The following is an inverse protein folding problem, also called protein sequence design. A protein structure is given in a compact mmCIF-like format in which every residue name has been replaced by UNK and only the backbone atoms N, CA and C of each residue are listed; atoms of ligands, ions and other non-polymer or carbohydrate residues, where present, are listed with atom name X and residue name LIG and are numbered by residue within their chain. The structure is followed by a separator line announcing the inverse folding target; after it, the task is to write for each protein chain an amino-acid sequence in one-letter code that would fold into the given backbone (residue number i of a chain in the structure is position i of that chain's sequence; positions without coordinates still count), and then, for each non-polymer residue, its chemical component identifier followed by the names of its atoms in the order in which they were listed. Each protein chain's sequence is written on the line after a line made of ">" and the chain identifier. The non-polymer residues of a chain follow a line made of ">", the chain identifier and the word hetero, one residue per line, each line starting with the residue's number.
data_IF_913841532627
#
_entry.id   IF_913841532627
#
_cell.length_a   1.000
_cell.length_b   1.000
_cell.length_c   1.000
_cell.angle_alpha   90.00
_cell.angle_beta   90.00
_cell.angle_gamma   90.00
#
_symmetry.space_group_name_H-M   'P 1'
#
loop_
_entity.id
_entity.type
_entity.pdbx_description
1 polymer ?
#
# COMPACT_ATOMS: atom_id res chain seq x y z
N UNK A 1 5.74 -10.40 -26.27
CA UNK A 1 5.41 -10.35 -24.82
C UNK A 1 4.09 -9.93 -24.51
N UNK A 2 3.12 -10.81 -24.44
CA UNK A 2 1.76 -10.47 -24.25
C UNK A 2 1.79 -9.56 -23.14
N UNK A 3 0.83 -8.09 -23.90
CA UNK A 3 0.27 -7.40 -22.73
C UNK A 3 -0.73 -7.84 -21.52
N UNK A 4 -0.07 -8.37 -20.52
CA UNK A 4 -0.99 -8.77 -19.23
C UNK A 4 -2.25 -7.54 -19.45
N UNK A 5 -3.36 -8.26 -19.66
CA UNK A 5 -4.81 -7.04 -19.12
C UNK A 5 -4.39 -6.51 -17.41
N UNK A 6 -4.91 -5.50 -17.23
CA UNK A 6 -5.32 -4.98 -16.13
C UNK A 6 -6.32 -6.32 -15.04
N UNK A 7 -5.65 -6.20 -14.10
CA UNK A 7 -6.37 -7.21 -13.04
C UNK A 7 -7.95 -7.13 -13.23
N UNK A 8 -9.17 -7.63 -13.19
CA UNK A 8 -10.51 -7.65 -13.05
C UNK A 8 -10.68 -6.97 -11.88
N UNK A 9 -10.89 -6.75 -10.88
CA UNK A 9 -11.01 -6.50 -9.36
C UNK A 9 -10.35 -6.62 -8.73
N UNK A 10 -9.73 -4.49 -8.45
CA UNK A 10 -8.83 -4.44 -7.62
C UNK A 10 -9.90 -3.66 -6.25
N UNK A 11 -9.35 -4.27 -5.50
CA UNK A 11 -9.74 -3.21 -3.91
C UNK A 11 -8.99 -1.95 -3.89
N UNK A 12 -9.37 -0.92 -3.68
CA UNK A 12 -8.24 0.04 -3.26
C UNK A 12 -8.80 0.55 -1.54
N UNK A 13 -7.31 -0.19 -1.13
CA UNK A 13 -7.42 0.57 0.65
C UNK A 13 -7.04 1.73 0.60
N UNK A 14 -7.89 2.48 1.58
CA UNK A 14 -7.86 3.67 1.60
C UNK A 14 -8.19 4.06 3.24
N UNK A 15 -8.09 5.73 3.65
CA UNK A 15 -8.26 6.35 5.15
C UNK A 15 -7.08 5.35 5.99
N UNK A 16 -7.28 4.93 6.73
CA UNK A 16 -6.22 4.14 7.72
C UNK A 16 -6.35 4.60 9.08
N UNK A 17 -6.19 4.31 10.05
CA UNK A 17 -5.95 4.62 11.32
C UNK A 17 -5.17 5.52 11.87
N UNK A 18 -4.23 6.36 10.95
CA UNK A 18 -2.95 7.07 11.14
C UNK A 18 -3.66 8.75 10.94
N UNK A 19 -2.56 9.48 11.34
CA UNK A 19 -2.99 11.01 11.35
C UNK A 19 -3.47 12.07 9.72
N UNK A 20 -2.60 10.71 8.58
CA UNK A 20 -2.74 11.16 6.90
C UNK A 20 -4.36 10.43 6.85
N UNK A 21 -4.88 10.16 7.31
CA UNK A 21 -6.76 9.11 7.03
C UNK A 21 -6.90 10.44 6.04
N UNK A 22 -7.32 12.21 5.78
CA UNK A 22 -8.14 12.89 5.55
C UNK A 22 -6.84 12.65 3.70
N UNK A 23 -5.77 12.17 3.71
CA UNK A 23 -5.22 12.56 2.59
C UNK A 23 -4.77 10.94 1.69
N UNK A 24 -5.40 10.22 2.58
CA UNK A 24 -4.94 8.60 2.19
C UNK A 24 -6.09 8.65 1.65
N UNK A 25 -7.62 9.10 2.36
CA UNK A 25 -9.24 8.99 1.35
C UNK A 25 -9.02 9.41 0.05
N UNK A 26 -8.23 10.62 -0.04
CA UNK A 26 -8.41 11.87 -1.18
C UNK A 26 -7.58 10.92 -2.25
N UNK A 27 -6.15 10.30 -2.18
CA UNK A 27 -5.78 9.79 -2.95
C UNK A 27 -6.00 8.59 -3.10
N UNK A 28 -7.09 7.57 -2.56
CA UNK A 28 -7.84 6.82 -2.58
C UNK A 28 -8.58 6.61 -3.97
N UNK A 29 -9.66 7.38 -3.44
CA UNK A 29 -10.40 8.35 -4.52
C UNK A 29 -10.41 8.50 -5.64
N UNK A 30 -9.12 9.64 -6.19
CA UNK A 30 -8.21 8.84 -6.98
C UNK A 30 -7.82 8.12 -7.71
N UNK A 31 -7.40 7.03 -7.05
CA UNK A 31 -7.06 6.18 -7.87
C UNK A 31 -8.02 5.38 -8.38
N UNK A 32 -8.77 5.13 -7.42
CA UNK A 32 -10.60 4.39 -8.11
C UNK A 32 -10.78 4.77 -9.24
N UNK A 33 -11.17 6.33 -9.15
CA UNK A 33 -11.76 7.17 -10.65
C UNK A 33 -10.44 6.42 -11.94
N UNK A 34 -8.72 6.49 -11.89
CA UNK A 34 -8.46 6.21 -12.70
C UNK A 34 -8.57 4.83 -13.11
N UNK A 35 -8.43 3.98 -12.16
CA UNK A 35 -9.08 2.44 -12.82
C UNK A 35 -10.13 1.89 -13.30
N UNK A 36 -11.16 2.77 -12.64
CA UNK A 36 -12.48 2.79 -13.30
C UNK A 36 -12.71 3.24 -15.08
N UNK A 37 -11.66 4.00 -14.95
CA UNK A 37 -11.91 4.70 -16.33
C UNK A 37 -10.78 3.88 -17.22
N UNK A 38 -10.21 3.34 -16.79
CA UNK A 38 -9.22 1.92 -17.68
C UNK A 38 -9.80 0.43 -17.84
N UNK A 39 -11.34 0.68 -17.22
CA UNK A 39 -12.10 -0.65 -17.36
C UNK A 39 -12.23 -1.46 -16.03
N UNK A 40 -11.20 -1.36 -15.10
CA UNK A 40 -11.30 -1.97 -13.85
C UNK A 40 -12.65 -2.00 -13.03
N UNK A 41 -12.71 -3.31 -12.48
CA UNK A 41 -14.03 -3.39 -10.95
C UNK A 41 -12.93 -3.24 -9.99
N UNK A 42 -13.82 -1.66 -9.27
CA UNK A 42 -13.29 -1.68 -8.70
C UNK A 42 -14.27 -0.85 -7.16
N UNK A 43 -13.31 -1.87 -6.09
CA UNK A 43 -14.16 -2.07 -4.63
C UNK A 43 -13.44 -1.21 -3.79
N UNK A 44 -14.07 0.18 -3.19
CA UNK A 44 -12.83 1.00 -2.41
C UNK A 44 -13.28 0.03 -1.20
N UNK A 45 -12.17 0.20 0.13
CA UNK A 45 -12.00 -0.02 1.42
C UNK A 45 -11.88 1.05 2.16
N UNK A 46 -12.52 1.39 3.19
CA UNK A 46 -11.69 2.48 3.93
C UNK A 46 -11.60 1.42 5.51
N UNK A 47 -10.96 1.59 5.39
CA UNK A 47 -9.59 1.04 6.50
C UNK A 47 -9.57 1.64 7.69
N UNK A 48 -9.79 1.16 8.55
CA UNK A 48 -10.34 1.81 10.22
C UNK A 48 -8.92 1.05 11.21
N UNK A 49 -8.88 -0.34 11.03
CA UNK A 49 -7.71 -0.89 11.58
C UNK A 49 -7.85 -2.24 10.67
N UNK A 50 -6.74 -3.19 11.54
CA UNK A 50 -6.47 -4.85 11.07
C UNK A 50 -7.86 -5.52 10.68
N UNK A 51 -8.96 -5.25 11.30
CA UNK A 51 -9.72 -6.14 11.00
C UNK A 51 -10.88 -5.80 9.74
N UNK A 52 -10.33 -4.82 8.90
CA UNK A 52 -10.89 -4.42 7.59
C UNK A 52 -10.83 -5.86 6.65
N UNK A 53 -12.33 -5.94 5.91
CA UNK A 53 -12.57 -6.71 5.25
C UNK A 53 -11.74 -6.71 3.71
N UNK A 54 -12.30 -7.72 2.65
CA UNK A 54 -11.67 -7.55 1.45
C UNK A 54 -13.14 -8.66 0.91
N UNK A 55 -13.87 -8.26 -0.26
CA UNK A 55 -14.09 -8.96 -1.06
C UNK A 55 -13.46 -10.75 -1.51
N UNK A 56 -13.88 -12.02 -0.99
CA UNK A 56 -12.96 -13.06 -1.53
C UNK A 56 -12.38 -13.22 -3.25
N UNK A 57 -12.79 -12.46 -4.17
CA UNK A 57 -12.94 -12.56 -5.34
C UNK A 57 -12.25 -11.58 -5.91
N UNK A 58 -11.08 -10.53 -4.89
CA UNK A 58 -9.89 -9.15 -5.55
C UNK A 58 -9.06 -9.93 -6.11
N UNK A 59 -8.47 -9.83 -7.15
CA UNK A 59 -7.24 -9.86 -7.66
C UNK A 59 -6.26 -9.36 -7.27
N UNK A 60 -6.18 -7.79 -6.61
CA UNK A 60 -4.99 -6.95 -6.36
C UNK A 60 -5.69 -6.27 -5.39
N UNK A 61 -4.76 -5.90 -4.17
CA UNK A 61 -5.41 -4.91 -3.45
C UNK A 61 -4.04 -3.82 -3.65
N UNK A 62 -4.78 -2.53 -4.34
CA UNK A 62 -3.68 -1.42 -4.00
C UNK A 62 -4.33 -0.41 -3.04
N UNK A 63 -2.76 -0.46 -2.63
CA UNK A 63 -2.43 -0.06 -1.11
C UNK A 63 -2.67 1.46 -1.41
N UNK A 64 -3.29 2.63 -1.31
CA UNK A 64 -3.52 4.01 -0.81
C UNK A 64 -3.48 4.38 0.44
N UNK A 65 -2.95 3.61 1.16
CA UNK A 65 -2.31 4.63 2.82
C UNK A 65 -1.75 4.81 2.85
N UNK A 66 -1.35 5.87 3.87
CA UNK A 66 -0.28 6.80 4.16
C UNK A 66 0.08 6.71 5.42
N UNK A 67 0.96 6.91 6.40
CA UNK A 67 1.64 6.76 7.26
C UNK A 67 1.83 5.53 8.10
N UNK A 68 1.64 4.98 9.15
CA UNK A 68 1.96 4.55 10.39
C UNK A 68 0.58 3.38 9.78
N UNK A 69 0.84 2.00 9.97
CA UNK A 69 -0.19 0.76 9.20
C UNK A 69 -0.24 0.86 7.79
N UNK A 70 -0.15 2.23 7.17
CA UNK A 70 -0.26 1.73 5.40
C UNK A 70 0.73 1.67 4.84
N UNK A 71 2.21 2.39 5.34
CA UNK A 71 3.44 2.26 4.83
C UNK A 71 4.90 1.85 5.89
N UNK A 72 4.10 0.92 7.18
CA UNK A 72 5.33 0.44 8.20
C UNK A 72 5.14 -0.68 7.92
N UNK A 73 4.78 -1.95 6.99
CA UNK A 73 4.75 -3.18 6.64
C UNK A 73 3.22 -4.01 7.80
N UNK A 74 2.41 -3.41 8.36
CA UNK A 74 1.59 -3.90 8.98
C UNK A 74 0.64 -4.31 7.99
N UNK A 75 -0.01 -3.51 7.08
CA UNK A 75 -1.13 -3.69 6.12
C UNK A 75 -0.55 -4.63 4.93
N UNK A 76 0.81 -4.76 4.63
CA UNK A 76 1.36 -5.50 3.77
C UNK A 76 1.64 -7.26 4.46
N UNK A 77 1.87 -6.96 5.60
CA UNK A 77 1.73 -8.04 6.68
C UNK A 77 0.29 -8.91 6.29
N UNK A 78 -0.47 -8.58 6.72
CA UNK A 78 -1.71 -8.52 6.97
C UNK A 78 -2.13 -8.93 5.40
N UNK A 79 -2.08 -8.30 4.27
CA UNK A 79 -2.23 -8.99 2.71
C UNK A 79 -1.68 -9.87 2.19
N UNK A 80 -0.40 -10.54 3.19
CA UNK A 80 1.06 -11.46 2.57
C UNK A 80 -0.18 -12.82 3.46
N UNK A 81 -0.32 -12.89 4.76
CA UNK A 81 -0.95 -13.80 5.34
C UNK A 81 -2.25 -14.36 4.94
N UNK A 82 -3.27 -13.31 4.22
CA UNK A 82 -4.26 -13.29 3.58
C UNK A 82 -3.84 -14.28 2.37
N UNK A 83 -3.16 -14.09 1.71
CA UNK A 83 -2.34 -14.34 0.40
C UNK A 83 -2.92 -13.76 -0.68
N UNK A 84 -3.30 -12.12 -0.34
CA UNK A 84 -3.81 -11.64 -1.64
C UNK A 84 -2.42 -10.78 -2.05
N UNK A 85 -2.30 -10.51 -3.44
CA UNK A 85 -1.37 -9.39 -4.18
C UNK A 85 -2.01 -7.83 -4.17
N UNK A 86 -0.58 -7.38 -3.69
CA UNK A 86 -0.97 -5.95 -3.41
C UNK A 86 0.45 -5.49 -4.38
N UNK A 87 0.18 -3.73 -4.13
CA UNK A 87 1.03 -2.81 -4.81
C UNK A 87 1.76 -2.03 -4.16
N UNK A 88 3.11 -1.76 -4.62
CA UNK A 88 4.36 -1.55 -3.31
C UNK A 88 5.23 -2.62 -2.74
N UNK A 89 5.84 -2.15 -1.82
CA UNK A 89 7.10 -2.93 -1.29
C UNK A 89 6.55 -3.77 -0.63
N UNK A 90 7.65 -5.03 -0.17
CA UNK A 90 7.27 -6.31 0.74
C UNK A 90 7.47 -5.49 2.14
N UNK A 91 7.04 -6.42 3.18
CA UNK A 91 6.72 -6.02 4.51
C UNK A 91 7.88 -5.53 5.59
N UNK A 92 9.67 -6.15 5.25
CA UNK A 92 10.58 -5.91 5.54
C UNK A 92 11.22 -4.18 4.94
N UNK A 93 11.34 -4.28 3.48
CA UNK A 93 11.49 -3.21 2.99
C UNK A 93 10.54 -2.03 3.35
N UNK A 94 9.12 -2.32 3.20
CA UNK A 94 8.24 -1.10 3.82
C UNK A 94 8.90 -0.42 5.38
N UNK A 95 8.73 -1.69 6.52
CA UNK A 95 9.58 -1.80 7.64
C UNK A 95 10.61 -0.93 7.63
N UNK A 96 12.10 -0.51 7.12
CA UNK A 96 12.45 -0.45 6.77
C UNK A 96 13.20 1.15 6.47
N UNK A 97 12.13 1.44 5.44
CA UNK A 97 12.06 2.57 4.67
C UNK A 97 11.29 3.61 5.74
N UNK A 98 10.29 2.81 6.36
CA UNK A 98 9.53 4.35 7.51
C UNK A 98 10.29 4.26 8.79
N UNK A 99 11.31 3.50 9.04
CA UNK A 99 12.85 3.86 9.73
C UNK A 99 13.46 4.64 9.23
N UNK A 100 13.35 6.12 9.44
CA UNK A 100 14.48 6.89 9.26
C UNK A 100 16.26 6.35 9.86
N UNK A 101 16.41 5.91 10.62
CA UNK A 101 16.86 5.25 11.47
C UNK A 101 18.01 4.37 10.61
N UNK A 102 17.05 3.38 10.68
CA UNK A 102 17.95 2.11 9.95
C UNK A 102 17.83 2.29 8.55
N UNK A 103 16.92 2.98 7.97
CA UNK A 103 16.85 3.77 6.24
C UNK A 103 18.34 4.25 6.29
N UNK A 104 18.97 5.59 6.93
CA UNK A 104 20.33 6.01 7.01
C UNK A 104 21.78 4.99 7.25
N UNK A 105 21.41 3.96 8.65
CA UNK A 105 21.84 3.06 8.21
C UNK A 105 21.98 2.20 7.26
N UNK A 106 21.54 1.70 6.57
CA UNK A 106 21.63 1.15 5.20
C UNK A 106 22.03 2.07 4.43
N UNK A 107 21.59 2.88 3.76
CA UNK A 107 22.61 4.34 2.97
C UNK A 107 24.02 4.40 3.31
N UNK A 108 24.41 4.47 4.50
CA UNK A 108 26.03 3.63 5.07
C UNK A 108 26.66 3.27 4.52
N UNK A 109 25.68 2.07 5.04
CA UNK A 109 26.41 0.48 4.71
C UNK A 109 26.68 0.63 3.28
N UNK A 110 25.96 0.98 2.10
CA UNK A 110 26.23 0.84 0.42
C UNK A 110 26.72 1.90 0.25
N UNK A 111 27.63 3.14 0.86
CA UNK A 111 28.04 4.22 0.53
C UNK A 111 27.06 5.16 0.31
N UNK A 112 25.53 5.36 -0.23
CA UNK A 112 24.56 6.08 -0.10
C UNK A 112 24.49 7.52 0.98
N UNK A 113 24.81 8.51 0.04
CA UNK A 113 24.98 9.84 1.12
C UNK A 113 23.91 10.08 1.84
N UNK A 114 23.77 10.52 2.97
CA UNK A 114 22.96 10.78 3.84
C UNK A 114 23.14 12.27 4.85
N UNK A 115 22.51 13.05 5.79
CA UNK A 115 22.73 13.91 6.38
C UNK A 115 23.04 12.80 7.31
N UNK A 116 23.99 14.10 8.23
CA UNK A 116 24.41 13.53 10.02
C UNK A 116 23.16 13.47 11.07
N UNK A 117 23.40 12.37 12.44
CA UNK A 117 22.26 12.63 13.55
C UNK A 117 22.76 12.33 14.27
#
# INVERSE_FOLDING_TARGET
>A
MTKRGLPKRIAVLMGGPSSERDVSLATGHGISKALRSLGADVVEVDVRDATFKLPDDVDLAFIALHGTFGEDGQVQQILQERGVVYTGDGVEESRLAFDKIRSKEKFREHGVSTPEW
#
